data_IF_792668054242
#
_entry.id   IF_792668054242
#
_cell.length_a   1.000
_cell.length_b   1.000
_cell.length_c   1.000
_cell.angle_alpha   90.00
_cell.angle_beta   90.00
_cell.angle_gamma   90.00
#
_symmetry.space_group_name_H-M   'P 1'
#
loop_
_entity.id
_entity.type
_entity.pdbx_description
1 polymer ?
#
# COMPACT_ATOMS: atom_id res chain seq x y z
N UNK A 1 -22.92 -24.65 -8.85
CA UNK A 1 -21.43 -24.95 -8.69
C UNK A 1 -20.93 -24.88 -9.61
N UNK A 2 -20.19 -24.07 -10.45
CA UNK A 2 -19.29 -24.10 -11.66
C UNK A 2 -19.40 -22.65 -12.57
N UNK A 3 -19.75 -21.38 -12.29
CA UNK A 3 -19.71 -20.70 -13.11
C UNK A 3 -18.88 -19.40 -12.23
N UNK A 4 -18.38 -19.65 -11.51
CA UNK A 4 -17.44 -18.47 -10.30
C UNK A 4 -15.89 -18.65 -10.64
N UNK A 5 -15.52 -19.77 -11.25
CA UNK A 5 -13.84 -20.19 -10.96
C UNK A 5 -13.87 -19.73 -12.67
N UNK A 6 -14.47 -19.59 -13.65
CA UNK A 6 -14.09 -19.47 -14.92
C UNK A 6 -13.70 -17.78 -15.10
N UNK A 7 -14.72 -17.10 -14.27
CA UNK A 7 -14.10 -15.68 -14.73
C UNK A 7 -13.10 -15.24 -13.60
N UNK A 8 -12.92 -15.72 -12.38
CA UNK A 8 -11.24 -15.49 -11.97
C UNK A 8 -10.27 -16.01 -12.88
N UNK A 9 -10.28 -17.01 -13.60
CA UNK A 9 -8.92 -17.49 -14.74
C UNK A 9 -8.98 -16.40 -15.44
N UNK A 10 -9.92 -15.88 -16.31
CA UNK A 10 -9.66 -14.94 -16.96
C UNK A 10 -9.52 -13.66 -16.54
N UNK A 11 -9.66 -13.28 -15.40
CA UNK A 11 -8.85 -11.87 -15.03
C UNK A 11 -7.07 -12.20 -14.57
N UNK A 12 -7.13 -13.72 -14.08
CA UNK A 12 -5.33 -13.76 -14.08
C UNK A 12 -4.95 -13.36 -15.83
N UNK A 13 -5.68 -13.61 -16.74
CA UNK A 13 -4.68 -13.69 -17.60
C UNK A 13 -4.38 -12.00 -18.27
N UNK A 14 -5.16 -11.43 -17.75
CA UNK A 14 -4.86 -10.02 -18.21
C UNK A 14 -3.67 -9.12 -17.60
N UNK A 15 -3.05 -9.27 -16.13
CA UNK A 15 -1.75 -8.63 -15.83
C UNK A 15 -0.70 -9.44 -16.26
N UNK A 16 -0.60 -10.72 -16.62
CA UNK A 16 0.32 -11.63 -16.81
C UNK A 16 0.50 -11.92 -18.31
N UNK A 17 -0.53 -11.56 -19.27
CA UNK A 17 0.29 -11.86 -21.03
C UNK A 17 0.61 -10.54 -21.40
N UNK A 18 0.75 -9.47 -20.89
CA UNK A 18 1.10 -8.10 -20.73
C UNK A 18 3.05 -8.57 -20.52
N UNK A 19 3.35 -8.76 -19.38
CA UNK A 19 4.58 -9.30 -18.97
C UNK A 19 5.39 -9.78 -20.07
N UNK A 20 4.77 -11.07 -20.77
CA UNK A 20 5.45 -11.32 -22.19
C UNK A 20 5.00 -10.58 -23.05
N UNK A 21 4.58 -9.32 -23.26
CA UNK A 21 4.10 -8.57 -24.52
C UNK A 21 3.02 -9.36 -25.54
N UNK A 22 2.06 -9.93 -25.00
CA UNK A 22 0.94 -11.01 -25.53
C UNK A 22 0.00 -10.15 -24.91
N UNK A 23 -0.59 -9.71 -24.45
CA UNK A 23 -1.71 -9.16 -23.35
C UNK A 23 -2.60 -8.63 -24.88
N UNK A 24 -3.72 -8.30 -24.25
CA UNK A 24 -4.83 -7.33 -25.19
C UNK A 24 -4.51 -6.05 -25.37
N UNK A 25 -3.84 -5.59 -24.57
CA UNK A 25 -3.85 -4.01 -24.44
C UNK A 25 -2.45 -3.32 -24.86
N UNK A 26 -2.21 -2.84 -26.18
CA UNK A 26 -0.94 -2.67 -26.91
C UNK A 26 -0.48 -1.75 -26.00
N UNK A 27 -0.90 -0.58 -25.51
CA UNK A 27 0.13 0.22 -24.78
C UNK A 27 1.04 -0.11 -23.35
N UNK A 28 -0.04 -1.55 -22.97
CA UNK A 28 1.20 -2.15 -21.73
C UNK A 28 2.14 -2.78 -22.16
N UNK A 29 1.75 -3.72 -23.46
CA UNK A 29 2.68 -4.39 -24.37
C UNK A 29 3.89 -3.61 -24.41
N UNK A 30 3.63 -2.01 -25.42
CA UNK A 30 4.15 -1.33 -26.07
C UNK A 30 5.39 -0.70 -25.30
N UNK A 31 4.53 -0.20 -23.69
CA UNK A 31 5.52 0.99 -23.13
C UNK A 31 5.64 0.31 -22.08
N UNK A 32 4.71 -0.66 -20.76
CA UNK A 32 5.12 -1.15 -19.52
C UNK A 32 6.26 -2.00 -19.42
N UNK A 33 7.29 -1.62 -18.45
CA UNK A 33 8.25 -2.34 -17.82
C UNK A 33 7.91 -3.27 -16.52
N UNK A 34 7.77 -3.90 -16.98
CA UNK A 34 7.52 -5.28 -15.67
C UNK A 34 8.61 -5.65 -14.65
N UNK A 35 9.63 -5.34 -15.29
CA UNK A 35 10.85 -5.29 -14.26
C UNK A 35 10.79 -4.28 -13.31
N UNK A 36 9.98 -3.25 -13.47
CA UNK A 36 10.00 -1.80 -12.41
C UNK A 36 8.27 -1.42 -12.17
N UNK A 37 7.49 -2.77 -11.78
CA UNK A 37 6.30 -2.17 -11.64
C UNK A 37 6.60 -1.80 -10.08
N UNK A 38 5.19 -0.77 -9.96
CA UNK A 38 5.18 -0.04 -8.34
C UNK A 38 3.65 -0.20 -7.82
N UNK A 39 3.69 -0.61 -6.57
CA UNK A 39 2.23 -0.44 -6.25
C UNK A 39 2.20 0.86 -5.25
N UNK A 40 1.09 1.34 -5.37
CA UNK A 40 0.84 3.12 -4.62
C UNK A 40 -0.99 2.83 -4.36
N UNK A 41 -1.01 3.77 -3.26
CA UNK A 41 -2.22 4.16 -3.10
C UNK A 41 -2.51 4.97 -1.63
N UNK A 42 -3.84 5.54 -1.69
CA UNK A 42 -3.59 6.55 -0.57
C UNK A 42 -4.97 6.16 0.19
N UNK A 43 -5.08 6.53 1.51
CA UNK A 43 -5.40 5.54 2.65
C UNK A 43 -5.69 4.10 2.56
N UNK A 44 -6.93 3.47 2.34
CA UNK A 44 -7.27 2.36 2.36
C UNK A 44 -6.78 1.76 1.30
N UNK A 45 -6.72 2.53 -0.05
CA UNK A 45 -5.67 1.91 -1.12
C UNK A 45 -4.47 1.87 -0.66
N UNK A 46 -4.02 2.40 0.43
CA UNK A 46 -2.15 2.07 0.56
C UNK A 46 -1.97 0.66 1.63
N UNK A 47 -3.32 0.78 2.13
CA UNK A 47 -3.86 -0.74 3.08
C UNK A 47 -3.32 -1.94 2.01
N UNK A 48 -3.97 -1.69 1.21
CA UNK A 48 -4.69 -2.61 0.08
C UNK A 48 -3.28 -2.85 -0.91
N UNK A 49 -2.51 -1.81 -1.56
CA UNK A 49 -1.01 -1.68 -1.37
C UNK A 49 -0.06 -2.58 -0.79
N UNK A 50 -0.14 -2.35 0.69
CA UNK A 50 0.96 -2.78 1.47
C UNK A 50 0.35 -4.57 1.47
N UNK A 51 -0.89 -5.05 1.44
CA UNK A 51 -1.43 -6.13 1.58
C UNK A 51 -0.87 -7.01 -0.39
N UNK A 52 -1.00 -6.43 -0.88
CA UNK A 52 -0.25 -6.70 -2.22
C UNK A 52 1.12 -7.25 -2.39
N UNK A 53 1.66 -6.25 -1.80
CA UNK A 53 3.67 -6.05 -1.38
C UNK A 53 3.59 -7.42 -0.47
N UNK A 54 2.76 -7.49 0.34
CA UNK A 54 2.81 -9.00 1.62
C UNK A 54 2.63 -10.16 0.61
N UNK A 55 0.97 -10.46 -0.12
CA UNK A 55 1.34 -11.88 -1.08
C UNK A 55 2.31 -11.85 -1.92
N UNK A 56 2.71 -10.99 -2.30
CA UNK A 56 3.52 -11.01 -3.46
C UNK A 56 5.33 -11.34 -3.25
N UNK A 57 5.35 -11.04 -1.72
CA UNK A 57 6.62 -11.83 -1.06
C UNK A 57 6.43 -13.48 -0.56
N UNK A 58 5.16 -13.68 0.01
CA UNK A 58 4.80 -14.75 0.89
C UNK A 58 4.46 -15.99 -0.84
N UNK A 59 3.89 -15.45 -1.55
CA UNK A 59 3.57 -16.50 -2.73
C UNK A 59 3.80 -16.02 -4.09
N UNK A 60 5.16 -15.58 -4.27
CA UNK A 60 5.31 -15.46 -5.20
C UNK A 60 5.47 -15.80 -6.80
N UNK A 61 4.86 -17.48 -6.33
CA UNK A 61 4.36 -18.08 -7.67
C UNK A 61 3.30 -17.34 -8.28
N UNK A 62 2.07 -16.66 -7.16
CA UNK A 62 1.10 -15.80 -7.88
C UNK A 62 0.86 -14.67 -8.81
N UNK A 63 2.51 -13.94 -8.82
CA UNK A 63 2.91 -13.15 -9.67
C UNK A 63 3.69 -12.87 -10.68
N UNK A 64 3.73 -14.31 -10.60
CA UNK A 64 4.27 -15.57 -12.49
C UNK A 64 5.68 -14.56 -12.63
N UNK A 65 6.34 -13.72 -12.11
CA UNK A 65 8.12 -13.39 -12.30
C UNK A 65 7.53 -11.55 -12.66
N UNK A 66 5.88 -11.27 -12.32
CA UNK A 66 6.55 -9.50 -12.06
C UNK A 66 7.54 -9.03 -10.78
N UNK A 67 7.87 -8.01 -11.28
CA UNK A 67 8.62 -7.76 -9.75
C UNK A 67 8.24 -6.35 -9.32
N UNK A 68 7.55 -6.40 -8.19
CA UNK A 68 7.61 -5.09 -7.62
C UNK A 68 8.87 -4.28 -6.97
N UNK A 69 9.13 -3.20 -7.92
CA UNK A 69 9.88 -2.58 -7.38
C UNK A 69 10.14 -1.79 -6.32
N UNK A 70 8.90 -0.88 -5.84
CA UNK A 70 8.54 -0.18 -5.02
C UNK A 70 7.15 -0.24 -4.43
N UNK A 71 7.19 0.49 -3.54
CA UNK A 71 5.50 0.74 -2.60
C UNK A 71 5.59 2.18 -2.34
N UNK A 72 4.28 2.87 -2.62
CA UNK A 72 4.48 3.94 -2.13
C UNK A 72 3.29 4.01 -1.31
N UNK A 73 2.97 4.56 -0.02
CA UNK A 73 2.43 4.04 0.89
C UNK A 73 1.72 5.51 1.57
N UNK A 74 0.65 6.42 0.98
CA UNK A 74 0.32 7.45 0.99
C UNK A 74 -0.99 7.46 2.14
N UNK A 75 -0.50 8.21 3.03
CA UNK A 75 -1.30 8.21 5.10
C UNK A 75 -2.03 7.53 4.75
N UNK A 76 -1.26 5.81 5.29
CA UNK A 76 -1.85 4.40 5.36
C UNK A 76 -3.04 4.49 6.56
N UNK A 77 -4.12 3.87 6.02
CA UNK A 77 -5.34 3.57 6.55
C UNK A 77 -5.23 2.51 7.63
N UNK A 78 -4.12 2.59 8.54
CA UNK A 78 -3.80 1.10 9.63
C UNK A 78 -4.57 1.55 11.11
N UNK A 79 -4.76 0.63 11.79
CA UNK A 79 -4.96 0.97 13.54
C UNK A 79 -4.16 0.40 14.09
N UNK A 80 -3.68 0.91 15.47
CA UNK A 80 -3.29 0.79 16.74
C UNK A 80 -4.32 -0.03 17.55
N UNK A 81 -3.43 -0.65 18.30
CA UNK A 81 -3.91 -1.77 19.39
C UNK A 81 -4.64 -0.79 20.37
N UNK A 82 -5.90 -2.07 20.56
CA UNK A 82 -5.90 -1.61 21.88
C UNK A 82 -7.83 -1.79 21.48
N UNK A 83 -8.69 -1.70 23.05
CA UNK A 83 -10.44 -1.70 22.64
C UNK A 83 -10.90 -0.79 21.69
N UNK A 84 -11.81 -0.80 20.51
CA UNK A 84 -12.41 0.21 20.78
C UNK A 84 -13.41 0.66 21.49
N UNK A 85 -13.39 2.21 21.31
CA UNK A 85 -14.67 2.49 22.22
C UNK A 85 -16.06 2.64 20.99
N UNK A 86 -16.76 1.33 21.42
CA UNK A 86 -17.92 1.26 20.34
C UNK A 86 -19.21 2.40 20.96
N UNK A 87 -19.48 3.43 20.47
CA UNK A 87 -20.70 4.17 20.95
C UNK A 87 -20.93 4.23 19.39
N UNK A 88 -22.51 4.48 19.66
CA UNK A 88 -23.64 3.99 18.42
C UNK A 88 -23.31 5.39 17.21
N UNK A 89 -22.56 6.01 18.04
CA UNK A 89 -21.67 7.14 16.77
C UNK A 89 -20.94 7.39 15.37
N UNK A 90 -21.64 7.11 14.54
CA UNK A 90 -20.39 6.76 13.63
C UNK A 90 -20.17 8.44 12.71
N UNK A 91 -18.76 8.49 13.48
CA UNK A 91 -17.95 9.51 12.69
C UNK A 91 -16.43 9.35 12.47
N UNK A 92 -16.09 9.30 11.05
CA UNK A 92 -15.04 9.02 10.60
C UNK A 92 -14.24 9.37 10.41
N UNK A 93 -14.03 11.03 11.10
CA UNK A 93 -12.79 11.35 11.77
C UNK A 93 -12.97 11.92 12.64
N UNK A 94 -13.33 11.32 13.42
CA UNK A 94 -13.11 10.73 15.06
C UNK A 94 -11.62 10.09 15.13
N UNK A 95 -10.98 9.91 16.43
CA UNK A 95 -9.79 9.00 16.54
C UNK A 95 -10.59 7.57 16.60
N UNK A 96 -11.70 6.80 16.41
CA UNK A 96 -12.23 6.09 16.89
C UNK A 96 -12.74 5.44 15.61
N UNK A 97 -13.08 6.57 14.59
CA UNK A 97 -13.82 6.63 13.25
C UNK A 97 -13.17 5.26 12.30
N UNK A 98 -11.72 5.16 12.53
CA UNK A 98 -11.22 3.98 11.56
C UNK A 98 -11.37 2.90 12.08
N UNK A 99 -11.32 2.60 13.21
CA UNK A 99 -11.48 1.63 13.95
C UNK A 99 -12.86 1.34 13.47
N UNK A 100 -13.95 1.98 13.98
CA UNK A 100 -15.53 1.83 13.72
C UNK A 100 -15.31 1.25 11.96
N UNK A 101 -14.98 2.11 11.09
CA UNK A 101 -14.84 1.72 9.55
C UNK A 101 -14.50 0.36 9.41
N UNK A 102 -13.20 -0.20 9.82
CA UNK A 102 -12.74 -1.51 9.84
C UNK A 102 -14.34 -2.67 10.60
N UNK A 103 -14.26 -2.21 11.75
CA UNK A 103 -15.61 -3.34 11.89
C UNK A 103 -17.01 -3.49 11.00
N UNK A 104 -17.11 -2.17 10.10
CA UNK A 104 -18.25 -2.35 9.38
C UNK A 104 -17.99 -3.10 7.95
N UNK A 105 -16.65 -2.54 7.73
CA UNK A 105 -16.27 -3.37 5.90
C UNK A 105 -15.82 -4.80 6.29
N UNK A 106 -14.78 -5.17 7.55
CA UNK A 106 -14.56 -6.72 7.58
C UNK A 106 -15.13 -7.38 8.72
N UNK A 107 -16.28 -7.75 8.74
CA UNK A 107 -17.45 -8.70 9.88
C UNK A 107 -16.21 -9.80 10.52
N UNK A 108 -15.45 -9.88 9.78
CA UNK A 108 -14.58 -11.47 10.63
C UNK A 108 -13.48 -11.00 11.06
N UNK A 109 -13.36 -10.02 10.75
CA UNK A 109 -12.11 -9.21 12.03
C UNK A 109 -11.75 -10.09 13.30
N UNK A 110 -10.51 -9.84 13.23
CA UNK A 110 -9.84 -10.05 14.85
C UNK A 110 -9.85 -8.90 15.81
N UNK A 111 -10.14 -7.82 14.79
CA UNK A 111 -10.63 -6.25 15.83
C UNK A 111 -9.54 -5.54 15.17
N UNK A 112 -9.07 -4.89 16.01
CA UNK A 112 -7.67 -3.68 15.77
C UNK A 112 -6.05 -4.48 15.73
N UNK A 113 -6.17 -5.79 16.08
CA UNK A 113 -5.41 -6.56 15.84
C UNK A 113 -4.99 -7.92 14.43
N UNK A 114 -6.05 -7.22 13.65
CA UNK A 114 -6.17 -7.97 12.44
C UNK A 114 -5.11 -7.73 11.51
N UNK A 115 -4.14 -8.58 10.97
CA UNK A 115 -3.08 -8.16 10.36
C UNK A 115 -3.19 -7.07 9.18
N UNK A 116 -4.51 -7.76 8.47
CA UNK A 116 -4.97 -6.67 7.23
C UNK A 116 -5.15 -5.44 7.61
N UNK A 117 -4.98 -4.54 9.02
CA UNK A 117 -5.45 -3.36 9.00
C UNK A 117 -4.05 -2.88 10.52
N UNK A 118 -3.16 -4.13 10.76
CA UNK A 118 -2.70 -3.80 11.91
C UNK A 118 -1.07 -3.89 11.32
N UNK A 119 0.14 -3.18 11.18
CA UNK A 119 0.98 -3.78 10.32
C UNK A 119 1.74 -4.17 11.74
N UNK A 120 1.85 -3.72 13.20
CA UNK A 120 2.79 -5.09 14.22
C UNK A 120 2.20 -5.99 14.67
N UNK A 121 1.47 -6.75 14.36
CA UNK A 121 0.54 -8.05 13.79
C UNK A 121 0.65 -8.78 12.93
N UNK A 122 1.56 -7.84 11.57
CA UNK A 122 1.47 -9.08 10.71
C UNK A 122 3.31 -9.56 10.72
N UNK A 123 3.28 -10.79 10.55
CA UNK A 123 4.06 -11.85 11.16
C UNK A 123 5.03 -11.88 9.45
N UNK A 124 3.88 -11.49 8.36
CA UNK A 124 5.37 -11.37 6.90
C UNK A 124 5.67 -10.12 6.45
N UNK A 125 6.14 -9.57 7.16
CA UNK A 125 6.44 -8.20 7.18
C UNK A 125 7.91 -7.78 6.64
N UNK A 126 8.65 -9.24 6.81
CA UNK A 126 9.96 -9.31 6.65
C UNK A 126 10.13 -9.88 5.24
N UNK A 127 9.29 -10.29 5.07
CA UNK A 127 8.86 -11.02 3.42
C UNK A 127 8.09 -10.14 2.44
N UNK A 128 7.87 -8.61 2.30
CA UNK A 128 7.40 -8.12 1.92
C UNK A 128 8.47 -7.95 0.21
N UNK A 129 7.29 -8.43 -0.90
CA UNK A 129 7.62 -8.47 -2.03
C UNK A 129 7.98 -6.75 -3.12
N UNK A 130 8.77 -6.41 -2.33
CA UNK A 130 9.12 -5.32 -3.14
C UNK A 130 10.46 -5.00 -2.27
N UNK A 131 11.27 -4.06 -3.24
CA UNK A 131 12.94 -3.38 -2.56
C UNK A 131 12.77 -1.83 -1.80
N UNK A 132 11.41 -1.34 -1.83
CA UNK A 132 11.80 0.29 -1.33
C UNK A 132 10.56 0.27 -1.12
N UNK A 133 10.48 0.74 -0.29
CA UNK A 133 8.57 1.82 0.50
C UNK A 133 8.87 2.97 0.55
N UNK A 134 8.08 4.06 0.24
CA UNK A 134 7.86 5.35 -0.01
C UNK A 134 6.52 5.68 1.19
N UNK A 135 6.56 6.07 2.28
CA UNK A 135 5.64 6.06 3.25
C UNK A 135 5.54 7.90 3.49
N UNK A 136 3.98 8.71 3.11
CA UNK A 136 3.75 9.89 3.39
C UNK A 136 2.58 9.83 4.64
N UNK A 137 2.59 11.01 5.68
CA UNK A 137 2.35 10.94 6.69
C UNK A 137 2.13 12.37 6.78
N UNK A 138 1.21 13.20 7.25
CA UNK A 138 0.83 14.29 7.54
C UNK A 138 0.32 14.69 9.01
N UNK A 139 1.02 15.98 9.51
CA UNK A 139 0.97 16.32 10.92
C UNK A 139 -0.51 15.91 11.20
N UNK A 140 -1.71 16.94 10.49
CA UNK A 140 -2.45 16.59 11.38
C UNK A 140 -3.69 15.77 11.02
N UNK A 141 -3.61 14.61 10.01
CA UNK A 141 -3.60 13.54 9.92
C UNK A 141 -4.12 12.54 11.44
N UNK A 142 -5.54 12.01 11.82
CA UNK A 142 -5.45 10.73 12.81
C UNK A 142 -4.88 9.58 12.59
N UNK A 143 -4.33 9.35 11.69
CA UNK A 143 -3.94 7.96 10.82
C UNK A 143 -2.01 8.58 11.18
N UNK A 144 -2.01 9.63 11.50
CA UNK A 144 -0.40 9.97 11.20
C UNK A 144 0.27 8.86 11.93
N UNK A 145 -0.06 8.65 13.55
CA UNK A 145 0.89 7.94 14.79
C UNK A 145 1.15 6.84 13.93
N UNK A 146 0.29 6.36 13.52
CA UNK A 146 -0.03 4.53 13.06
C UNK A 146 1.17 4.92 11.77
N UNK A 147 0.91 5.70 10.73
CA UNK A 147 2.06 5.59 9.52
C UNK A 147 3.04 5.83 10.07
N UNK A 148 3.40 6.18 11.02
CA UNK A 148 5.26 6.29 11.87
C UNK A 148 5.49 4.82 12.64
N UNK A 149 4.29 4.43 13.07
CA UNK A 149 4.63 3.06 13.42
C UNK A 149 5.11 1.99 12.49
N UNK A 150 3.89 2.26 11.49
CA UNK A 150 4.26 1.44 9.89
C UNK A 150 5.88 1.29 10.01
N UNK A 151 6.30 2.45 9.77
CA UNK A 151 7.83 2.70 9.23
C UNK A 151 8.72 2.73 9.80
N UNK A 152 8.69 2.41 11.40
CA UNK A 152 9.49 1.70 12.47
C UNK A 152 9.16 0.59 12.50
N UNK A 153 8.09 -0.06 12.25
CA UNK A 153 7.97 -1.55 11.99
C UNK A 153 8.62 -2.19 10.62
N UNK A 154 8.74 -1.75 9.95
CA UNK A 154 9.34 -2.12 8.68
C UNK A 154 11.02 -2.10 8.44
N UNK A 155 11.46 -0.88 9.45
CA UNK A 155 12.86 -0.66 9.46
C UNK A 155 13.27 -1.80 10.40
N UNK A 156 12.98 -1.94 11.28
CA UNK A 156 13.42 -3.04 12.58
C UNK A 156 12.25 -4.43 12.44
N UNK A 157 11.75 -4.77 11.20
CA UNK A 157 11.87 -6.05 11.16
C UNK A 157 12.17 -7.44 10.32
N UNK A 158 13.61 -6.71 10.12
CA UNK A 158 14.12 -7.84 9.65
C UNK A 158 13.79 -7.68 7.73
N UNK A 159 13.28 -7.10 7.26
CA UNK A 159 13.05 -6.75 5.78
C UNK A 159 13.96 -5.84 5.47
N UNK A 160 14.60 -6.46 3.87
CA UNK A 160 16.29 -6.46 3.47
C UNK A 160 15.96 -5.22 2.66
N UNK A 161 14.78 -4.43 2.01
CA UNK A 161 14.53 -3.33 1.60
C UNK A 161 14.75 -2.11 2.20
N UNK A 162 14.58 -1.02 1.27
CA UNK A 162 14.85 0.62 1.64
C UNK A 162 13.32 1.17 1.89
N UNK A 163 13.16 1.76 3.83
CA UNK A 163 11.93 2.35 3.57
C UNK A 163 12.35 3.71 4.09
N UNK A 164 11.64 4.87 3.34
CA UNK A 164 11.89 6.41 3.48
C UNK A 164 10.07 6.83 3.84
N UNK A 165 10.60 7.79 4.85
CA UNK A 165 9.30 8.69 5.41
C UNK A 165 9.23 10.11 4.75
N UNK A 166 8.22 10.54 4.63
CA UNK A 166 7.88 12.10 4.40
C UNK A 166 6.57 12.14 4.99
N UNK A 167 7.09 13.19 6.10
CA UNK A 167 6.00 13.96 6.82
C UNK A 167 5.66 15.52 6.15
N UNK A 168 4.25 15.78 5.84
CA UNK A 168 3.80 16.83 5.38
C UNK A 168 2.90 18.17 6.62
N UNK A 169 3.79 18.78 7.23
CA UNK A 169 3.47 19.68 8.04
C UNK A 169 2.38 20.68 7.81
N UNK A 170 1.30 20.33 8.81
CA UNK A 170 -0.12 21.57 8.74
C UNK A 170 -1.35 20.55 7.98
N UNK A 171 -0.95 19.74 7.53
CA UNK A 171 -1.64 19.05 6.46
C UNK A 171 -2.88 18.04 6.93
N UNK A 172 -4.09 18.11 6.65
CA UNK A 172 -4.71 16.80 6.94
C UNK A 172 -4.53 15.38 6.11
N UNK A 173 -5.11 14.95 6.74
CA UNK A 173 -5.58 13.10 5.36
C UNK A 173 -5.62 13.45 4.33
N UNK A 174 -5.27 12.50 3.34
CA UNK A 174 -4.90 12.69 1.94
C UNK A 174 -5.28 14.39 1.37
N UNK A 175 -4.90 15.36 1.93
CA UNK A 175 -4.95 16.90 1.41
C UNK A 175 -4.28 16.97 0.14
N UNK A 176 -3.71 16.52 -0.73
CA UNK A 176 -3.07 16.26 -1.91
C UNK A 176 -4.01 15.86 -2.38
N UNK A 177 -5.31 15.38 -2.64
CA UNK A 177 -6.45 15.27 -3.69
C UNK A 177 -7.31 16.13 -3.59
N UNK A 178 -7.42 16.78 -2.26
CA UNK A 178 -8.08 17.84 -2.03
C UNK A 178 -8.02 19.24 -2.35
N UNK A 179 -6.44 19.76 -1.59
CA UNK A 179 -5.87 20.74 -2.08
C UNK A 179 -4.85 21.08 -3.26
N UNK A 180 -4.68 20.46 -3.84
CA UNK A 180 -3.51 19.63 -5.62
C UNK A 180 -2.52 20.85 -5.74
N UNK A 181 -2.88 22.46 -4.95
CA UNK A 181 -2.40 23.30 -5.82
C UNK A 181 -1.46 23.72 -4.62
N UNK A 182 -1.79 23.29 -3.30
CA UNK A 182 -0.86 23.73 -2.21
C UNK A 182 0.59 23.48 -1.92
N UNK A 183 1.41 24.44 -1.57
CA UNK A 183 2.93 23.50 -1.77
C UNK A 183 3.20 22.40 -1.43
N UNK A 184 2.56 21.93 -0.10
CA UNK A 184 3.13 20.62 0.68
C UNK A 184 2.16 19.75 -0.35
N UNK A 185 1.21 19.83 -1.54
CA UNK A 185 0.70 19.21 -2.35
C UNK A 185 1.71 18.75 -3.67
N UNK A 186 2.27 19.93 -4.23
CA UNK A 186 2.96 19.65 -4.96
C UNK A 186 4.45 19.52 -4.70
N UNK A 187 4.65 19.16 -3.59
CA UNK A 187 6.16 18.80 -3.15
C UNK A 187 6.18 17.29 -2.58
N UNK A 188 5.49 16.88 -2.00
CA UNK A 188 4.54 15.21 -2.13
C UNK A 188 4.51 14.14 -3.20
N UNK A 189 3.94 14.90 -4.65
CA UNK A 189 3.90 14.80 -5.96
C UNK A 189 5.25 14.97 -6.43
N UNK A 190 6.13 16.12 -6.32
CA UNK A 190 7.66 15.72 -6.45
C UNK A 190 8.31 14.65 -6.29
N UNK A 191 8.21 14.35 -5.07
CA UNK A 191 8.83 13.62 -4.06
C UNK A 191 8.51 12.26 -4.34
N UNK A 192 6.94 11.96 -4.93
CA UNK A 192 6.29 10.31 -5.48
C UNK A 192 7.26 10.15 -6.82
N UNK A 193 6.38 11.31 -7.76
CA UNK A 193 7.46 11.10 -9.24
C UNK A 193 8.84 10.94 -9.08
N UNK A 194 9.63 11.53 -8.23
CA UNK A 194 11.00 11.07 -8.11
C UNK A 194 11.39 9.34 -8.08
N UNK A 195 10.37 9.37 -6.76
CA UNK A 195 10.37 7.48 -6.24
C UNK A 195 9.99 7.01 -7.38
N UNK A 196 8.63 6.61 -8.35
CA UNK A 196 8.22 6.66 -9.29
C UNK A 196 9.38 6.24 -10.92
N UNK A 197 10.42 7.23 -10.58
CA UNK A 197 12.08 7.50 -12.01
C UNK A 197 12.96 6.79 -11.17
N UNK A 198 12.90 6.30 -10.24
CA UNK A 198 14.24 5.35 -9.91
C UNK A 198 14.13 4.33 -10.60
N UNK A 199 15.25 4.19 -11.29
CA UNK A 199 15.55 2.31 -11.59
C UNK A 199 16.56 1.68 -10.69
N UNK A 200 16.44 0.79 -11.00
CA UNK A 200 16.72 -0.55 -10.54
C UNK A 200 18.74 -0.38 -10.83
N UNK A 201 19.46 0.02 -10.52
CA UNK A 201 21.05 -0.59 -10.68
C UNK A 201 20.94 -1.72 -11.36
N UNK A 202 21.05 -1.74 -12.29
CA UNK A 202 21.81 -3.34 -12.92
C UNK A 202 22.92 -3.62 -12.45
N UNK A 203 23.17 -4.95 -11.35
CA UNK A 203 24.51 -5.16 -11.02
C UNK A 203 25.11 -5.89 -12.91
N UNK A 204 26.12 -4.89 -13.12
CA UNK A 204 27.23 -5.12 -13.93
C UNK A 204 27.71 -6.51 -13.38
N UNK A 205 27.10 -7.69 -14.74
CA UNK A 205 27.47 -9.35 -14.38
C UNK A 205 28.99 -9.48 -13.98
#
# INVERSE_FOLDING_TARGET
MRQSDESIRNNEEIGFSHSKRGGSESWLNDYADFDQDFLGGDSAGATIAHSMAIRAGTNPEQIHGVKIFGAAIVHPYFCSSGEPILDDKFDIGSKEGPAKLWYCVCPSTTGRNDPLINPTTETNLASLGCDRVLVFVADKDILRDIGWVYFETLKNCGWSGVVEIMESQGEDHVFHLVNRSCENAVNLMKRLVSFLNMKRVQSIP
#
